data_IF_949537036321
#
_entry.id   IF_949537036321
#
_cell.length_a   1.000
_cell.length_b   1.000
_cell.length_c   1.000
_cell.angle_alpha   90.00
_cell.angle_beta   90.00
_cell.angle_gamma   90.00
#
_symmetry.space_group_name_H-M   'P 1'
#
loop_
_entity.id
_entity.type
_entity.pdbx_description
1 polymer ?
#
# COMPACT_ATOMS: atom_id res chain seq x y z
N UNK A 1 15.04 82.37 20.70
CA UNK A 1 15.98 82.15 19.56
C UNK A 1 16.31 80.71 19.63
N UNK A 2 16.21 80.41 18.13
CA UNK A 2 17.26 79.11 17.20
C UNK A 2 17.66 78.35 18.20
N UNK A 3 17.38 76.83 17.81
CA UNK A 3 17.88 75.69 16.91
C UNK A 3 17.54 74.24 17.37
N UNK A 4 16.84 73.62 16.60
CA UNK A 4 16.37 72.70 15.65
C UNK A 4 17.62 71.44 16.53
N UNK A 5 17.01 70.31 16.47
CA UNK A 5 17.05 69.27 15.48
C UNK A 5 17.77 67.80 16.45
N UNK A 6 16.70 66.61 16.23
CA UNK A 6 17.51 65.16 16.37
C UNK A 6 18.77 65.00 17.36
N UNK A 7 18.37 63.51 17.74
CA UNK A 7 18.84 62.43 17.93
C UNK A 7 18.85 61.39 18.28
N UNK A 8 18.08 60.13 17.53
CA UNK A 8 17.78 59.40 18.12
C UNK A 8 18.13 58.13 19.02
N UNK A 9 17.65 57.39 19.59
CA UNK A 9 17.98 56.09 20.24
C UNK A 9 17.14 55.08 20.64
N UNK A 10 16.34 54.17 19.37
CA UNK A 10 15.83 53.35 19.55
C UNK A 10 16.80 52.21 20.55
N UNK A 11 16.46 51.67 21.96
CA UNK A 11 16.68 50.92 22.50
C UNK A 11 15.98 50.59 23.69
N UNK A 12 15.71 49.48 24.17
CA UNK A 12 15.38 48.59 25.51
C UNK A 12 14.11 48.51 25.75
N UNK A 13 13.09 48.13 25.16
CA UNK A 13 12.20 47.59 26.12
C UNK A 13 12.12 45.98 25.49
N UNK A 14 12.92 45.53 25.86
CA UNK A 14 12.69 43.77 26.00
C UNK A 14 11.93 43.48 27.07
N UNK A 15 10.75 43.63 27.07
CA UNK A 15 9.40 42.87 27.91
C UNK A 15 9.52 41.58 27.72
N UNK A 16 10.19 40.99 28.91
CA UNK A 16 9.79 39.63 29.23
C UNK A 16 8.64 39.74 29.65
N UNK A 17 7.37 38.81 28.38
CA UNK A 17 6.58 37.98 28.94
C UNK A 17 7.18 36.61 28.64
N UNK A 18 7.41 35.68 29.59
CA UNK A 18 7.34 34.07 29.32
C UNK A 18 5.84 34.26 29.32
N UNK A 19 5.08 34.12 28.42
CA UNK A 19 3.84 33.15 28.26
C UNK A 19 4.18 32.60 27.76
N UNK A 20 4.74 30.76 28.47
CA UNK A 20 4.21 29.50 28.40
C UNK A 20 2.74 29.19 27.24
N UNK A 21 2.57 29.70 25.92
CA UNK A 21 1.78 29.54 25.18
C UNK A 21 2.69 27.85 24.88
N UNK A 22 2.10 27.14 24.70
CA UNK A 22 1.92 25.67 23.82
C UNK A 22 1.80 25.93 21.90
N UNK A 23 2.99 27.24 21.85
CA UNK A 23 3.29 27.09 20.32
C UNK A 23 3.27 25.59 19.83
N UNK A 24 1.87 24.94 19.12
CA UNK A 24 2.03 24.43 17.73
C UNK A 24 2.99 23.68 17.51
N UNK A 25 2.17 22.73 16.81
CA UNK A 25 2.36 21.46 15.91
C UNK A 25 3.28 22.29 14.76
N UNK A 26 4.70 22.29 15.29
CA UNK A 26 5.55 22.72 14.52
C UNK A 26 4.86 21.69 12.47
N UNK A 27 4.39 22.18 11.84
CA UNK A 27 4.31 22.07 10.58
C UNK A 27 5.19 21.13 10.42
N UNK A 28 4.64 19.69 9.90
CA UNK A 28 5.93 18.92 9.68
C UNK A 28 6.28 19.20 8.05
N UNK A 29 7.56 20.39 7.59
CA UNK A 29 7.53 20.28 6.25
C UNK A 29 6.43 19.57 5.14
N UNK A 30 5.40 20.30 4.83
CA UNK A 30 4.56 19.75 3.81
C UNK A 30 5.27 19.36 2.43
N UNK A 31 6.92 19.75 2.14
CA UNK A 31 7.63 19.27 0.96
C UNK A 31 7.89 17.57 0.84
N UNK A 32 7.83 16.90 1.71
CA UNK A 32 7.94 15.55 2.13
C UNK A 32 7.11 14.58 1.56
N UNK A 33 5.76 14.86 1.78
CA UNK A 33 4.37 14.14 0.66
C UNK A 33 4.25 14.49 -0.19
N UNK A 34 5.14 15.20 -1.35
CA UNK A 34 5.12 15.62 -3.21
C UNK A 34 5.35 14.59 -3.48
N UNK A 35 4.65 13.60 -4.39
CA UNK A 35 5.65 12.45 -5.07
C UNK A 35 6.55 13.00 -6.20
N UNK A 36 6.79 14.34 -6.49
CA UNK A 36 7.56 15.00 -7.67
C UNK A 36 8.75 15.01 -6.65
N UNK A 37 9.19 14.76 -5.70
CA UNK A 37 9.81 15.80 -4.74
C UNK A 37 10.69 14.39 -4.53
N UNK A 38 10.69 13.17 -4.70
CA UNK A 38 11.39 11.55 -3.94
C UNK A 38 12.51 11.74 -4.52
N UNK A 39 13.40 11.12 -4.08
CA UNK A 39 15.18 11.05 -4.76
C UNK A 39 14.99 9.61 -5.11
N UNK A 40 15.84 9.40 -6.08
CA UNK A 40 15.91 7.99 -6.68
C UNK A 40 16.09 6.92 -5.74
N UNK A 41 15.00 5.95 -6.18
CA UNK A 41 14.86 4.91 -5.66
C UNK A 41 16.21 4.25 -5.71
N UNK A 42 16.87 3.57 -4.21
CA UNK A 42 17.65 2.55 -4.04
C UNK A 42 17.83 1.27 -2.91
N UNK A 43 18.40 0.41 -3.57
CA UNK A 43 18.44 -0.72 -2.50
C UNK A 43 20.03 -1.18 -2.19
N UNK A 44 20.38 -1.72 -1.36
CA UNK A 44 21.44 -2.12 -0.44
C UNK A 44 21.78 -3.01 -0.14
N UNK A 45 22.77 -4.01 -0.53
CA UNK A 45 22.83 -5.23 -0.27
C UNK A 45 24.59 -5.65 0.23
N UNK A 46 25.00 -5.74 1.51
CA UNK A 46 26.27 -6.24 2.22
C UNK A 46 25.92 -7.37 2.27
N UNK A 47 26.88 -8.15 1.52
CA UNK A 47 27.37 -9.49 2.51
C UNK A 47 28.82 -9.56 2.84
N UNK A 48 29.54 -10.82 3.44
CA UNK A 48 30.71 -10.46 4.00
C UNK A 48 32.01 -9.61 3.00
N UNK A 49 32.05 -10.03 2.05
CA UNK A 49 32.86 -10.27 0.63
C UNK A 49 32.48 -9.24 0.34
N UNK A 50 30.97 -8.74 -0.35
CA UNK A 50 30.82 -7.84 -1.47
C UNK A 50 29.15 -6.97 -1.18
N UNK A 51 29.19 -6.31 -1.77
CA UNK A 51 28.17 -4.79 -1.82
C UNK A 51 27.30 -4.76 -2.97
N UNK A 52 26.04 -4.50 -2.90
CA UNK A 52 25.72 -4.11 -4.56
C UNK A 52 24.19 -3.07 -3.87
N UNK A 53 24.20 -2.66 -5.57
CA UNK A 53 23.40 -1.58 -5.27
C UNK A 53 22.21 -1.97 -6.09
N UNK A 54 21.07 -1.99 -6.07
CA UNK A 54 20.18 -2.27 -7.02
C UNK A 54 19.20 -0.84 -7.56
N UNK A 55 18.76 -0.29 -8.19
CA UNK A 55 17.42 0.98 -8.18
C UNK A 55 16.64 0.46 -8.69
N UNK A 56 16.09 -0.60 -9.43
CA UNK A 56 15.34 -1.19 -10.03
C UNK A 56 14.13 -2.54 -8.92
N UNK A 57 14.39 -2.33 -7.82
CA UNK A 57 13.92 -2.80 -7.14
C UNK A 57 12.32 -2.25 -6.24
N UNK A 58 11.70 -2.81 -6.55
CA UNK A 58 9.94 -2.37 -6.16
C UNK A 58 9.38 -3.79 -5.23
N UNK A 59 8.89 -3.10 -4.16
CA UNK A 59 8.59 -3.72 -2.51
C UNK A 59 6.80 -4.07 -3.60
N UNK A 60 6.17 -5.15 -2.98
CA UNK A 60 4.81 -5.56 -3.31
C UNK A 60 3.95 -5.35 -1.94
N UNK A 61 3.04 -4.89 -1.70
CA UNK A 61 2.10 -4.66 -0.91
C UNK A 61 0.57 -5.98 -0.99
N UNK A 62 0.95 -6.65 -0.15
CA UNK A 62 -0.59 -7.88 -0.77
C UNK A 62 -1.38 -7.44 0.27
N UNK A 63 -2.69 -7.83 -0.53
CA UNK A 63 -4.09 -7.91 0.03
C UNK A 63 -4.56 -8.10 1.80
N UNK A 64 -3.68 -9.30 2.07
CA UNK A 64 -3.61 -9.12 3.64
C UNK A 64 -2.42 -8.37 4.60
N UNK A 65 -1.81 -6.79 3.88
CA UNK A 65 -1.12 -6.24 4.47
C UNK A 65 0.01 -6.61 5.08
N UNK A 66 1.01 -7.86 3.78
CA UNK A 66 2.23 -8.26 4.16
C UNK A 66 2.92 -7.25 2.94
N UNK A 67 4.22 -6.97 3.71
CA UNK A 67 5.00 -6.72 2.44
C UNK A 67 6.38 -7.49 2.21
N UNK A 68 6.06 -7.47 0.87
CA UNK A 68 7.58 -8.46 0.01
C UNK A 68 8.59 -7.65 -0.74
N UNK A 69 9.74 -7.78 -0.44
CA UNK A 69 10.87 -7.19 -1.25
C UNK A 69 11.73 -8.19 -1.79
N UNK A 70 11.72 -8.94 -2.92
CA UNK A 70 12.73 -9.04 -3.81
C UNK A 70 13.77 -8.75 -4.86
N UNK A 71 15.21 -8.66 -4.37
CA UNK A 71 16.28 -8.32 -4.93
C UNK A 71 16.86 -9.62 -5.72
N UNK A 72 16.88 -9.86 -6.74
CA UNK A 72 17.25 -10.58 -7.99
C UNK A 72 19.23 -9.96 -8.44
N UNK A 73 19.99 -10.44 -8.94
CA UNK A 73 21.31 -10.42 -9.52
C UNK A 73 22.31 -10.22 -8.72
N UNK A 74 22.27 -10.99 -7.23
CA UNK A 74 23.28 -11.29 -6.14
C UNK A 74 24.14 -12.49 -6.33
N UNK A 75 24.91 -11.88 -5.56
CA UNK A 75 26.13 -13.18 -5.50
C UNK A 75 27.23 -12.92 -6.65
N UNK A 76 28.13 -14.40 -6.69
CA UNK A 76 29.29 -13.88 -7.52
C UNK A 76 28.79 -13.44 -8.95
N UNK A 77 27.85 -14.68 -8.95
CA UNK A 77 27.22 -14.63 -10.76
C UNK A 77 25.93 -13.95 -11.18
N UNK A 78 25.62 -13.09 -10.36
CA UNK A 78 24.20 -12.31 -10.72
C UNK A 78 22.90 -12.96 -10.53
N UNK A 79 23.37 -14.59 -10.18
CA UNK A 79 21.95 -15.64 -10.04
C UNK A 79 21.10 -15.34 -8.84
N UNK A 80 21.55 -15.01 -7.93
CA UNK A 80 21.00 -15.10 -6.75
C UNK A 80 20.15 -14.11 -6.17
N UNK A 81 19.31 -14.70 -5.05
CA UNK A 81 17.74 -13.75 -4.90
C UNK A 81 17.98 -13.68 -3.11
N UNK A 82 17.21 -12.59 -2.58
CA UNK A 82 17.27 -12.65 -1.52
C UNK A 82 15.72 -11.63 -1.54
N UNK A 83 14.33 -12.44 -0.99
CA UNK A 83 13.22 -12.56 -0.46
C UNK A 83 13.37 -11.77 1.20
N UNK A 84 12.53 -10.64 1.00
CA UNK A 84 12.18 -10.15 2.40
C UNK A 84 10.57 -10.18 2.88
N UNK A 85 10.19 -10.82 3.34
CA UNK A 85 8.78 -10.97 4.02
C UNK A 85 8.43 -10.36 4.93
N UNK A 86 7.64 -9.48 5.28
CA UNK A 86 7.17 -8.84 6.84
C UNK A 86 6.00 -8.94 6.72
N UNK A 87 4.69 -9.03 7.52
CA UNK A 87 3.63 -9.36 7.53
C UNK A 87 3.14 -7.94 7.74
N UNK A 88 3.46 -7.19 8.51
CA UNK A 88 2.60 -6.04 8.58
C UNK A 88 3.41 -4.82 7.53
N UNK A 89 2.73 -3.76 6.92
CA UNK A 89 3.35 -2.95 6.29
C UNK A 89 2.83 -1.20 7.28
N UNK A 90 3.92 -1.26 8.00
CA UNK A 90 3.85 -0.09 9.38
C UNK A 90 5.33 0.45 9.66
N UNK A 91 5.93 1.62 10.00
CA UNK A 91 7.03 2.41 10.03
C UNK A 91 7.35 1.38 11.82
N UNK A 92 8.66 0.62 11.88
CA UNK A 92 8.49 0.34 13.22
C UNK A 92 10.17 -0.84 12.73
N UNK A 93 10.25 -1.54 13.78
CA UNK A 93 11.27 -2.75 13.96
C UNK A 93 10.66 -4.42 14.09
N UNK A 94 11.28 -5.20 12.81
CA UNK A 94 10.34 -6.76 12.82
C UNK A 94 11.56 -7.37 13.26
N UNK A 95 11.29 -8.38 14.15
CA UNK A 95 12.24 -9.31 14.11
C UNK A 95 12.00 -10.07 13.11
N UNK A 96 12.63 -11.58 12.57
CA UNK A 96 13.11 -12.31 11.42
C UNK A 96 12.76 -13.31 12.06
N UNK A 97 12.34 -13.90 13.20
CA UNK A 97 11.82 -14.91 13.18
C UNK A 97 10.40 -15.36 13.26
N UNK A 98 9.55 -14.17 12.99
CA UNK A 98 8.12 -13.77 12.54
C UNK A 98 8.18 -13.17 10.92
N UNK A 99 8.89 -12.36 10.23
CA UNK A 99 9.15 -12.07 9.40
C UNK A 99 10.18 -12.81 8.79
N UNK A 100 9.87 -13.32 7.63
CA UNK A 100 11.58 -14.13 6.77
C UNK A 100 11.86 -14.08 5.82
N UNK A 101 13.08 -13.55 5.88
CA UNK A 101 13.78 -13.39 4.56
C UNK A 101 14.79 -14.85 3.94
N UNK A 102 14.75 -15.20 2.55
CA UNK A 102 15.09 -16.53 2.19
C UNK A 102 15.88 -16.16 1.29
N UNK A 103 16.64 -16.33 1.24
CA UNK A 103 18.57 -16.10 -0.16
C UNK A 103 18.34 -17.63 -0.62
N UNK A 104 18.05 -17.21 -1.75
CA UNK A 104 18.02 -18.34 -2.70
C UNK A 104 19.77 -18.12 -3.42
N UNK A 105 20.20 -19.67 -3.68
CA UNK A 105 21.61 -19.61 -4.46
C UNK A 105 21.66 -20.38 -5.70
N UNK A 106 22.28 -19.83 -7.13
CA UNK A 106 21.90 -20.33 -7.87
C UNK A 106 22.94 -20.48 -8.50
N UNK A 107 22.86 -22.22 -8.91
CA UNK A 107 23.88 -22.43 -10.44
C UNK A 107 22.76 -23.31 -10.98
N UNK A 108 22.24 -22.50 -12.59
CA UNK A 108 21.29 -23.14 -13.31
C UNK A 108 19.80 -23.53 -12.47
N UNK A 109 18.86 -23.80 -13.65
CA UNK A 109 17.37 -23.74 -12.84
C UNK A 109 16.74 -24.82 -12.91
N UNK A 110 17.65 -25.57 -13.01
CA UNK A 110 16.95 -27.54 -13.32
C UNK A 110 17.52 -27.80 -12.07
N UNK A 111 16.61 -28.08 -11.47
CA UNK A 111 16.78 -28.88 -10.28
C UNK A 111 17.42 -29.02 -8.84
N UNK A 112 17.45 -27.38 -7.96
CA UNK A 112 17.54 -27.62 -7.12
C UNK A 112 18.13 -26.39 -6.59
N UNK A 113 17.58 -25.13 -6.27
CA UNK A 113 17.77 -23.88 -5.33
C UNK A 113 18.44 -24.45 -3.92
N UNK A 114 19.96 -24.30 -3.70
CA UNK A 114 20.28 -24.34 -2.15
C UNK A 114 19.77 -22.78 -1.41
N UNK A 115 19.22 -22.87 -0.21
CA UNK A 115 18.28 -22.14 0.38
C UNK A 115 18.88 -21.35 1.76
N UNK A 116 19.14 -20.77 2.44
CA UNK A 116 18.83 -19.98 3.47
C UNK A 116 18.00 -19.10 3.99
N UNK A 117 17.72 -19.65 4.77
CA UNK A 117 16.28 -18.92 5.84
C UNK A 117 16.65 -18.11 7.40
N UNK A 118 16.06 -17.02 7.76
CA UNK A 118 16.33 -16.35 8.50
C UNK A 118 15.42 -16.88 9.95
N UNK A 119 14.54 -18.35 9.32
CA UNK A 119 13.64 -18.86 10.15
C UNK A 119 14.66 -19.86 10.73
N UNK A 120 14.61 -19.96 12.09
CA UNK A 120 14.59 -21.61 12.67
C UNK A 120 13.38 -22.08 12.98
N UNK A 121 12.86 -23.71 12.42
CA UNK A 121 11.79 -24.25 12.88
C UNK A 121 11.83 -24.57 14.07
N UNK A 122 13.24 -25.00 14.61
CA UNK A 122 14.00 -26.01 15.72
C UNK A 122 13.58 -24.95 16.88
N UNK A 123 14.05 -23.70 16.77
CA UNK A 123 13.98 -22.57 17.60
C UNK A 123 13.26 -21.29 17.39
N UNK A 124 11.97 -21.04 17.18
CA UNK A 124 11.44 -20.27 16.71
C UNK A 124 10.95 -18.83 17.78
N UNK A 125 11.67 -19.21 18.90
CA UNK A 125 12.01 -17.38 19.85
C UNK A 125 13.59 -17.26 19.27
N UNK A 126 14.11 -17.58 18.17
CA UNK A 126 15.53 -17.14 18.25
C UNK A 126 15.43 -16.11 16.86
N UNK A 127 15.78 -14.70 17.52
CA UNK A 127 15.81 -14.20 16.04
C UNK A 127 17.33 -14.12 15.57
N UNK A 128 16.96 -14.57 14.13
CA UNK A 128 17.97 -14.40 13.31
C UNK A 128 18.50 -12.69 12.74
N UNK A 129 17.84 -11.86 13.28
CA UNK A 129 17.90 -10.50 12.72
C UNK A 129 16.69 -9.66 13.01
N UNK A 130 16.91 -8.26 11.95
CA UNK A 130 15.78 -7.24 12.59
C UNK A 130 15.59 -6.54 10.90
N UNK A 131 14.48 -6.74 10.25
CA UNK A 131 14.03 -5.27 9.29
C UNK A 131 13.25 -4.23 10.03
N UNK A 132 13.88 -3.12 9.73
CA UNK A 132 13.18 -1.91 10.29
C UNK A 132 13.00 -1.30 9.21
N UNK A 133 11.54 -0.54 9.32
CA UNK A 133 10.71 0.40 7.97
C UNK A 133 10.61 2.22 9.28
N UNK A 134 11.49 2.42 8.48
CA UNK A 134 12.03 3.57 8.77
C UNK A 134 10.86 5.12 8.80
N UNK A 135 10.29 4.97 7.52
CA UNK A 135 9.50 5.79 7.14
C UNK A 135 8.60 5.14 5.88
N UNK A 136 7.10 5.64 5.75
CA UNK A 136 6.30 5.35 5.16
C UNK A 136 5.64 6.92 4.65
N UNK A 137 5.72 7.25 3.39
CA UNK A 137 5.22 7.74 2.51
C UNK A 137 4.38 7.13 1.81
N UNK A 138 3.23 7.76 1.90
CA UNK A 138 1.79 6.99 1.28
C UNK A 138 1.48 7.41 0.19
N UNK A 139 1.91 8.82 0.49
CA UNK A 139 1.22 9.84 -0.95
C UNK A 139 2.79 9.77 -2.48
N UNK A 140 3.79 9.61 -1.72
CA UNK A 140 4.53 9.10 -2.71
C UNK A 140 4.69 7.62 -3.17
N UNK A 141 4.03 6.74 -2.57
CA UNK A 141 4.29 5.34 -2.22
C UNK A 141 5.52 5.35 -2.58
N UNK A 142 6.08 5.47 -1.58
CA UNK A 142 7.62 4.90 -1.38
C UNK A 142 8.16 4.69 0.19
N UNK A 143 9.10 3.84 0.47
CA UNK A 143 9.13 3.42 1.84
C UNK A 143 11.13 3.49 1.80
N UNK A 144 11.31 3.85 3.32
CA UNK A 144 13.21 3.47 3.41
C UNK A 144 13.06 2.96 5.03
N UNK A 145 13.94 2.24 4.84
CA UNK A 145 14.28 1.35 5.92
C UNK A 145 15.75 0.55 5.78
N UNK A 146 16.09 -0.28 6.78
CA UNK A 146 17.26 -0.98 6.94
C UNK A 146 17.13 -2.04 7.55
N UNK A 147 18.08 -3.83 7.27
CA UNK A 147 17.91 -4.52 7.80
C UNK A 147 18.89 -5.21 7.99
N UNK A 148 19.42 -6.31 8.93
CA UNK A 148 20.34 -6.70 9.36
C UNK A 148 20.17 -8.36 9.73
N UNK A 149 20.10 -9.25 8.90
CA UNK A 149 19.71 -10.82 9.28
C UNK A 149 20.83 -11.34 9.04
N UNK A 150 20.92 -12.28 9.93
CA UNK A 150 22.15 -13.96 9.98
C UNK A 150 20.71 -14.89 9.17
N UNK A 151 21.47 -15.57 8.08
CA UNK A 151 20.84 -16.50 7.53
C UNK A 151 21.48 -17.86 8.08
N UNK A 152 20.27 -18.45 8.23
CA UNK A 152 20.58 -20.02 8.68
C UNK A 152 20.22 -20.42 7.11
N UNK A 153 21.18 -21.57 7.01
CA UNK A 153 21.57 -22.33 5.55
C UNK A 153 20.64 -24.05 6.15
N UNK A 154 20.24 -23.96 5.06
CA UNK A 154 19.22 -25.20 4.78
C UNK A 154 20.44 -26.37 5.46
N UNK A 155 20.07 -27.27 6.59
CA UNK A 155 20.59 -28.08 7.11
C UNK A 155 20.88 -29.47 6.21
N UNK A 156 20.19 -29.51 5.10
CA UNK A 156 20.33 -30.61 4.02
C UNK A 156 21.15 -29.95 2.50
N UNK A 157 21.33 -28.97 2.73
CA UNK A 157 22.58 -28.41 2.03
C UNK A 157 23.82 -29.01 2.72
N UNK A 158 24.82 -29.81 1.69
CA UNK A 158 26.11 -30.30 2.01
C UNK A 158 27.29 -28.94 1.78
N UNK A 159 26.76 -28.13 0.76
CA UNK A 159 27.51 -26.96 -0.27
C UNK A 159 28.17 -26.23 0.72
N UNK A 160 26.57 -25.53 1.63
CA UNK A 160 27.13 -24.25 2.69
C UNK A 160 26.18 -24.50 3.82
N UNK A 161 27.36 -24.53 5.32
CA UNK A 161 26.95 -25.09 6.39
C UNK A 161 26.98 -23.82 7.26
N UNK A 162 27.53 -22.97 6.77
CA UNK A 162 27.80 -21.66 7.62
C UNK A 162 26.68 -20.69 7.80
N UNK A 163 26.45 -20.19 8.73
CA UNK A 163 25.49 -19.00 9.11
C UNK A 163 26.52 -17.59 8.51
N UNK A 164 25.58 -16.81 8.00
CA UNK A 164 26.38 -15.39 7.10
C UNK A 164 25.47 -14.55 7.44
N UNK A 165 25.84 -13.28 7.16
CA UNK A 165 24.74 -11.80 8.18
C UNK A 165 24.75 -11.37 6.57
N UNK A 166 23.55 -10.78 6.17
CA UNK A 166 22.76 -10.44 4.96
C UNK A 166 22.13 -8.68 5.70
N UNK A 167 23.32 -7.62 5.40
CA UNK A 167 22.68 -6.53 6.04
C UNK A 167 22.53 -5.04 4.89
N UNK A 168 21.77 -4.17 4.98
CA UNK A 168 21.70 -3.63 3.95
C UNK A 168 20.47 -2.22 4.38
N UNK A 169 19.98 -1.33 3.55
CA UNK A 169 19.53 -0.13 2.99
C UNK A 169 18.48 0.22 1.61
N UNK A 170 17.42 0.67 2.21
CA UNK A 170 16.59 1.12 1.32
C UNK A 170 16.24 2.45 1.25
N UNK A 171 16.33 3.24 0.30
CA UNK A 171 15.75 5.03 0.15
C UNK A 171 14.85 4.92 -1.07
N UNK A 172 13.51 5.55 -0.54
CA UNK A 172 12.71 5.93 -1.64
C UNK A 172 12.24 4.34 -2.41
N UNK A 173 12.02 3.51 -1.58
CA UNK A 173 11.76 2.39 -2.48
C UNK A 173 10.31 2.49 -2.75
N UNK A 174 9.98 2.24 -4.05
CA UNK A 174 8.83 2.06 -4.62
C UNK A 174 7.71 1.28 -3.97
N UNK A 175 6.73 0.87 -3.70
CA UNK A 175 5.69 -0.33 -3.27
C UNK A 175 4.63 -0.08 -4.30
N UNK A 176 4.10 -1.07 -4.40
CA UNK A 176 2.68 -1.13 -5.16
C UNK A 176 1.63 -2.45 -4.45
N UNK A 177 0.43 -2.12 -4.53
CA UNK A 177 0.15 -3.48 -3.93
C UNK A 177 -0.13 -4.21 -5.28
N UNK A 178 0.14 -5.48 -4.55
CA UNK A 178 -0.25 -6.96 -5.44
C UNK A 178 -1.80 -6.65 -5.53
N UNK A 179 -1.73 -7.00 -6.86
CA UNK A 179 -3.29 -7.29 -7.35
C UNK A 179 -3.40 -8.82 -7.34
N UNK A 180 -4.60 -9.60 -6.97
CA UNK A 180 -4.59 -10.70 -6.91
C UNK A 180 -4.29 -11.77 -7.66
N UNK A 181 -3.42 -12.72 -8.54
CA UNK A 181 -3.19 -13.39 -9.11
C UNK A 181 -4.34 -13.79 -10.24
N UNK A 182 -5.18 -13.72 -9.48
CA UNK A 182 -6.99 -14.34 -10.34
C UNK A 182 -7.77 -13.71 -10.52
N UNK A 183 -7.63 -12.29 -10.31
CA UNK A 183 -8.32 -11.72 -10.01
C UNK A 183 -8.43 -10.29 -11.25
N UNK A 184 -7.35 -9.78 -10.58
CA UNK A 184 -6.88 -7.99 -10.57
C UNK A 184 -7.33 -7.52 -10.25
N UNK A 185 -7.97 -7.67 -9.42
CA UNK A 185 -9.03 -6.72 -8.32
C UNK A 185 -8.47 -6.86 -7.04
N UNK A 186 -8.60 -5.33 -5.88
CA UNK A 186 -8.06 -5.49 -5.13
C UNK A 186 -8.65 -4.01 -4.42
N UNK A 187 -8.57 -4.30 -2.87
CA UNK A 187 -8.96 -3.36 -1.98
C UNK A 187 -7.69 -3.43 -0.82
N UNK A 188 -8.12 -2.16 -0.33
CA UNK A 188 -7.81 -2.04 1.44
C UNK A 188 -8.15 -0.67 1.75
N UNK A 189 -8.63 -1.11 3.12
CA UNK A 189 -9.56 0.48 3.57
C UNK A 189 -9.14 0.09 5.07
N UNK A 190 -8.59 1.27 6.28
CA UNK A 190 -9.35 1.03 7.18
C UNK A 190 -10.52 0.89 7.94
N UNK A 191 -11.82 0.21 9.44
CA UNK A 191 -12.50 0.64 8.92
C UNK A 191 -12.83 0.54 10.71
N UNK A 192 -12.66 2.35 10.61
CA UNK A 192 -12.83 2.59 12.67
C UNK A 192 -11.31 2.68 12.91
N UNK A 193 -10.13 2.74 12.09
CA UNK A 193 -9.00 2.92 12.47
C UNK A 193 -8.23 1.33 12.06
N UNK A 194 -9.23 0.30 12.14
CA UNK A 194 -8.79 -1.11 11.90
C UNK A 194 -8.66 -1.68 10.24
N UNK A 195 -7.49 -2.54 9.90
CA UNK A 195 -7.71 -2.57 8.03
C UNK A 195 -8.49 -3.59 8.56
N UNK A 196 -9.17 -3.80 7.23
CA UNK A 196 -9.94 -4.73 6.64
C UNK A 196 -8.86 -5.51 5.78
N UNK A 197 -9.49 -6.94 6.69
CA UNK A 197 -8.83 -8.33 6.41
C UNK A 197 -9.61 -9.28 5.56
N UNK A 198 -8.62 -10.40 4.44
CA UNK A 198 -9.27 -11.52 4.13
C UNK A 198 -10.22 -11.18 3.26
N UNK A 199 -10.28 -10.35 2.40
CA UNK A 199 -11.16 -10.02 1.61
C UNK A 199 -11.31 -11.05 0.42
N UNK A 200 -12.59 -11.66 -0.31
CA UNK A 200 -12.31 -11.85 -1.61
C UNK A 200 -13.18 -10.59 -2.52
N UNK A 201 -12.59 -10.26 -3.68
CA UNK A 201 -13.09 -9.68 -4.32
C UNK A 201 -13.43 -10.02 -5.90
N UNK A 202 -15.12 -9.30 -5.99
CA UNK A 202 -15.79 -9.86 -7.45
C UNK A 202 -16.09 -8.52 -8.08
N UNK A 203 -15.55 -8.61 -9.23
CA UNK A 203 -16.64 -7.16 -9.66
C UNK A 203 -16.89 -7.48 -11.27
N UNK A 204 -18.59 -6.87 -11.10
CA UNK A 204 -19.39 -6.86 -12.12
C UNK A 204 -19.81 -5.93 -12.99
N UNK A 205 -19.66 -6.07 -14.49
CA UNK A 205 -20.82 -5.01 -15.11
C UNK A 205 -21.97 -5.29 -15.24
N UNK A 206 -22.53 -4.66 -15.20
CA UNK A 206 -24.77 -4.66 -15.65
C UNK A 206 -24.63 -3.89 -16.77
N UNK A 207 -24.99 -4.88 -17.46
CA UNK A 207 -25.32 -3.77 -18.84
C UNK A 207 -26.44 -3.19 -18.99
N UNK A 208 -27.37 -3.32 -18.33
CA UNK A 208 -28.80 -3.15 -18.43
C UNK A 208 -28.72 -1.65 -17.68
N UNK A 209 -27.83 -1.36 -16.59
CA UNK A 209 -27.70 -0.06 -15.73
C UNK A 209 -26.82 0.40 -15.97
N UNK A 210 -25.63 -0.16 -16.57
CA UNK A 210 -24.24 0.52 -17.03
C UNK A 210 -23.56 0.96 -16.10
N UNK A 211 -23.64 -0.07 -14.70
CA UNK A 211 -23.35 -0.18 -13.56
C UNK A 211 -22.01 -0.93 -13.20
N UNK A 212 -21.09 -0.86 -12.67
CA UNK A 212 -20.01 -1.77 -12.14
C UNK A 212 -20.37 -2.00 -10.84
N UNK A 213 -20.15 -2.89 -10.69
CA UNK A 213 -20.39 -3.40 -8.84
C UNK A 213 -19.53 -3.97 -8.13
N UNK A 214 -18.21 -2.97 -7.10
CA UNK A 214 -17.06 -3.80 -6.80
C UNK A 214 -17.45 -4.29 -5.58
N UNK A 215 -17.62 -6.18 -5.10
CA UNK A 215 -17.95 -6.52 -4.35
C UNK A 215 -16.63 -6.76 -3.49
N UNK A 216 -16.65 -6.84 -2.24
CA UNK A 216 -15.49 -7.26 -1.74
C UNK A 216 -16.46 -7.64 0.06
N UNK A 217 -15.69 -9.32 0.09
CA UNK A 217 -16.71 -9.70 1.19
C UNK A 217 -15.57 -10.81 1.83
N UNK A 218 -15.97 -11.39 2.94
CA UNK A 218 -14.49 -12.30 3.72
C UNK A 218 -15.68 -13.64 3.58
N UNK A 219 -14.50 -14.36 3.09
CA UNK A 219 -15.13 -15.59 2.77
C UNK A 219 -15.44 -16.55 4.13
N UNK A 220 -15.15 -16.44 5.73
CA UNK A 220 -14.86 -16.69 6.63
C UNK A 220 -15.74 -16.02 7.28
N UNK A 221 -16.41 -14.58 7.44
CA UNK A 221 -17.46 -14.01 7.52
C UNK A 221 -18.79 -13.58 6.68
N UNK A 222 -19.05 -14.53 6.21
CA UNK A 222 -20.15 -14.14 5.60
C UNK A 222 -20.88 -12.85 5.29
N UNK A 223 -21.43 -12.42 6.47
CA UNK A 223 -22.11 -10.83 6.92
C UNK A 223 -21.13 -9.19 6.40
N UNK A 224 -19.67 -9.90 6.64
CA UNK A 224 -18.75 -8.97 6.03
C UNK A 224 -18.71 -8.67 4.65
N UNK A 225 -19.13 -7.09 4.12
CA UNK A 225 -19.13 -7.30 2.68
C UNK A 225 -19.27 -5.08 2.88
N UNK A 226 -18.01 -5.23 1.64
CA UNK A 226 -18.52 -4.21 1.22
C UNK A 226 -18.92 -3.86 -0.42
N UNK A 227 -19.87 -3.36 -0.75
CA UNK A 227 -20.21 -3.20 -1.90
C UNK A 227 -19.94 -1.47 -2.42
N UNK A 228 -19.07 -1.42 -3.51
CA UNK A 228 -19.07 0.49 -3.75
C UNK A 228 -19.83 -0.12 -5.43
N UNK A 229 -20.62 0.86 -5.86
CA UNK A 229 -21.43 0.84 -7.30
C UNK A 229 -21.12 2.33 -7.76
N UNK A 230 -20.37 2.20 -9.43
CA UNK A 230 -20.51 3.12 -9.86
C UNK A 230 -20.61 3.28 -11.68
N UNK A 231 -20.88 4.15 -12.14
CA UNK A 231 -21.10 3.72 -13.87
C UNK A 231 -19.63 3.49 -14.76
N UNK A 232 -19.70 2.75 -15.40
CA UNK A 232 -18.69 1.63 -16.16
C UNK A 232 -17.79 3.09 -16.91
N UNK A 233 -19.05 4.02 -17.41
CA UNK A 233 -18.53 4.94 -18.23
C UNK A 233 -17.88 6.29 -17.57
N UNK A 234 -17.58 6.26 -15.49
CA UNK A 234 -17.17 6.80 -14.99
C UNK A 234 -15.38 7.45 -15.65
N UNK A 235 -15.16 8.68 -15.43
CA UNK A 235 -14.19 9.32 -16.13
C UNK A 235 -12.82 9.34 -14.74
N UNK A 236 -11.72 9.66 -15.21
CA UNK A 236 -10.65 10.22 -14.22
C UNK A 236 -11.22 11.62 -13.25
N UNK A 237 -11.16 11.27 -12.02
CA UNK A 237 -11.65 12.69 -11.23
C UNK A 237 -11.85 12.81 -9.70
N UNK A 238 -12.64 13.37 -9.34
CA UNK A 238 -12.90 13.24 -8.01
C UNK A 238 -14.52 13.26 -7.49
N UNK A 239 -15.06 12.61 -7.14
CA UNK A 239 -16.22 12.09 -7.17
C UNK A 239 -17.01 11.97 -5.55
N UNK A 240 -18.42 12.80 -5.61
CA UNK A 240 -19.23 12.43 -4.04
C UNK A 240 -20.33 11.34 -4.52
N UNK A 241 -21.06 11.16 -3.69
CA UNK A 241 -22.11 9.96 -3.24
C UNK A 241 -23.20 10.26 -4.03
N UNK A 242 -23.26 11.60 -5.23
CA UNK A 242 -24.39 11.83 -6.41
C UNK A 242 -24.12 10.56 -7.12
N UNK A 243 -22.80 10.02 -7.63
CA UNK A 243 -22.19 9.75 -8.48
C UNK A 243 -21.58 8.01 -8.03
N UNK A 244 -21.95 7.84 -7.14
CA UNK A 244 -21.45 6.13 -6.32
C UNK A 244 -22.43 6.16 -5.53
N UNK A 245 -22.91 4.88 -5.13
CA UNK A 245 -22.99 4.37 -3.97
C UNK A 245 -22.12 3.23 -3.04
N UNK A 246 -22.69 3.51 -1.88
CA UNK A 246 -22.01 2.49 -1.27
C UNK A 246 -22.38 1.88 -0.18
N UNK A 247 -22.23 0.57 0.12
CA UNK A 247 -22.54 -0.23 1.67
C UNK A 247 -22.05 -1.18 2.13
N UNK A 248 -21.87 -0.89 2.98
CA UNK A 248 -21.10 -1.96 4.12
C UNK A 248 -21.60 -2.73 5.34
N UNK A 249 -21.52 -3.69 5.30
CA UNK A 249 -21.50 -4.88 6.20
C UNK A 249 -20.54 -5.39 7.07
N UNK A 250 -20.77 -4.78 8.46
CA UNK A 250 -20.01 -5.41 9.80
C UNK A 250 -19.74 -6.63 9.70
N UNK A 251 -18.81 -6.99 10.54
CA UNK A 251 -18.79 -8.48 10.98
C UNK A 251 -19.78 -9.34 11.93
N UNK A 252 -20.64 -8.14 12.49
CA UNK A 252 -22.01 -8.28 13.48
C UNK A 252 -23.03 -7.72 12.60
N UNK A 253 -22.95 -7.90 11.25
CA UNK A 253 -24.36 -8.10 10.76
C UNK A 253 -25.34 -6.72 10.52
N UNK A 254 -24.48 -5.49 11.34
CA UNK A 254 -24.71 -4.26 10.80
C UNK A 254 -24.43 -3.86 9.93
N UNK A 255 -25.48 -3.08 9.39
CA UNK A 255 -25.46 -2.31 7.72
C UNK A 255 -25.18 -0.68 7.52
N UNK A 256 -24.36 -0.33 6.90
CA UNK A 256 -24.06 1.06 6.53
C UNK A 256 -24.13 1.85 4.95
N UNK A 257 -24.67 2.81 4.64
CA UNK A 257 -25.09 3.35 3.73
C UNK A 257 -24.63 4.14 3.53
N UNK A 258 -24.36 4.94 2.25
CA UNK A 258 -23.95 6.12 1.56
C UNK A 258 -25.28 6.89 1.15
N UNK A 259 -25.37 7.75 1.98
CA UNK A 259 -26.69 9.09 1.64
C UNK A 259 -26.39 10.85 1.56
N UNK A 260 -26.22 10.87 0.47
CA UNK A 260 -26.45 12.32 -0.01
C UNK A 260 -27.17 13.35 0.11
N UNK A 261 -28.03 13.02 0.79
CA UNK A 261 -29.05 14.39 1.82
C UNK A 261 -28.21 14.31 3.30
N UNK A 262 -27.76 13.22 3.80
CA UNK A 262 -27.13 13.45 5.22
C UNK A 262 -25.74 13.83 5.67
N UNK A 263 -25.97 15.58 5.85
CA UNK A 263 -24.94 16.02 6.24
C UNK A 263 -23.76 15.50 7.24
N UNK A 264 -24.02 14.87 8.14
CA UNK A 264 -22.87 14.27 8.82
C UNK A 264 -22.20 13.26 8.20
N UNK A 265 -22.18 12.87 6.81
CA UNK A 265 -21.31 12.21 5.40
C UNK A 265 -20.60 12.83 4.66
N UNK A 266 -20.99 14.19 4.81
CA UNK A 266 -20.23 15.04 4.25
C UNK A 266 -18.59 14.90 4.30
N UNK A 267 -17.59 15.09 3.08
CA UNK A 267 -16.39 15.04 3.10
C UNK A 267 -16.08 13.37 2.77
N UNK A 268 -16.92 12.77 2.48
CA UNK A 268 -16.79 11.43 1.90
C UNK A 268 -16.33 11.60 0.26
N UNK A 269 -15.44 10.80 -0.35
CA UNK A 269 -15.49 10.72 -2.02
C UNK A 269 -14.84 9.71 -2.62
N UNK A 270 -14.67 9.34 -3.61
CA UNK A 270 -14.14 8.32 -4.56
C UNK A 270 -13.68 9.12 -5.31
N UNK A 271 -12.58 8.93 -5.59
CA UNK A 271 -11.25 9.44 -6.53
C UNK A 271 -11.19 8.24 -7.85
N UNK A 272 -10.83 8.68 -9.06
CA UNK A 272 -10.70 8.01 -10.37
C UNK A 272 -9.26 7.90 -10.44
N UNK A 273 -8.25 7.73 -10.49
CA UNK A 273 -6.83 8.08 -10.33
C UNK A 273 -6.34 7.38 -11.81
N UNK A 274 -6.55 6.40 -12.29
CA UNK A 274 -6.52 5.73 -13.32
C UNK A 274 -7.45 4.52 -14.51
N UNK A 275 -7.53 4.15 -15.44
CA UNK A 275 -8.34 3.41 -16.39
C UNK A 275 -7.52 2.83 -17.03
N UNK A 276 -7.35 1.47 -17.44
CA UNK A 276 -6.89 0.83 -18.06
C UNK A 276 -7.67 -0.08 -19.19
N UNK A 277 -7.47 -0.24 -20.58
CA UNK A 277 -7.99 -1.23 -21.02
C UNK A 277 -7.09 -2.35 -21.18
N UNK A 278 -7.62 -3.61 -20.88
CA UNK A 278 -6.80 -4.75 -20.83
C UNK A 278 -7.60 -5.78 -21.66
N UNK A 279 -7.23 -6.63 -22.43
CA UNK A 279 -6.93 -7.73 -23.38
C UNK A 279 -6.84 -8.66 -23.19
N UNK A 280 -7.59 -9.64 -22.86
CA UNK A 280 -6.79 -10.97 -22.81
C UNK A 280 -7.70 -12.29 -23.71
N UNK A 281 -7.60 -12.86 -24.40
CA UNK A 281 -8.26 -14.17 -24.88
C UNK A 281 -9.75 -13.76 -25.40
N UNK A 282 -9.89 -13.14 -26.41
CA UNK A 282 -10.60 -12.62 -27.04
C UNK A 282 -12.10 -11.50 -26.25
N UNK A 283 -11.07 -11.11 -24.86
CA UNK A 283 -12.03 -10.35 -24.06
C UNK A 283 -11.76 -8.93 -23.57
N UNK A 284 -12.37 -7.97 -23.60
CA UNK A 284 -12.20 -6.76 -22.73
C UNK A 284 -12.45 -6.91 -21.52
N UNK A 285 -11.23 -6.37 -21.32
CA UNK A 285 -11.67 -5.51 -19.42
C UNK A 285 -11.18 -4.22 -19.49
N UNK A 286 -11.70 -3.60 -18.44
CA UNK A 286 -11.23 -2.29 -17.83
C UNK A 286 -10.87 -2.13 -16.44
N UNK A 287 -9.52 -1.77 -16.07
CA UNK A 287 -9.18 -1.62 -14.84
C UNK A 287 -8.87 -0.26 -14.43
N UNK A 288 -9.82 0.25 -13.29
CA UNK A 288 -10.05 1.30 -12.68
C UNK A 288 -9.10 1.04 -11.67
N UNK A 289 -8.08 2.13 -10.93
CA UNK A 289 -8.07 2.27 -10.09
C UNK A 289 -7.92 3.66 -9.32
N UNK A 290 -8.19 3.71 -8.14
CA UNK A 290 -9.21 3.95 -7.35
C UNK A 290 -8.72 4.79 -5.87
N UNK A 291 -8.65 5.61 -5.42
CA UNK A 291 -9.21 5.89 -4.13
C UNK A 291 -10.15 6.38 -3.45
N UNK A 292 -10.12 6.06 -2.08
CA UNK A 292 -11.76 6.74 -0.77
C UNK A 292 -11.27 6.98 0.07
N UNK A 293 -12.12 7.77 1.01
CA UNK A 293 -13.05 7.75 1.75
C UNK A 293 -14.57 7.90 1.90
N UNK A 294 -14.35 7.05 2.87
CA UNK A 294 -15.81 7.25 3.47
C UNK A 294 -16.85 7.21 4.75
N UNK A 295 -18.15 8.35 4.98
CA UNK A 295 -18.79 8.17 5.96
C UNK A 295 -19.87 7.51 5.33
N UNK A 296 -20.17 6.28 6.09
CA UNK A 296 -21.23 5.60 6.45
C UNK A 296 -22.47 5.49 7.31
N UNK A 297 -24.02 6.10 7.15
CA UNK A 297 -24.68 5.68 8.05
C UNK A 297 -25.58 4.26 8.36
N UNK A 298 -25.42 4.29 9.55
CA UNK A 298 -26.17 2.91 10.12
C UNK A 298 -27.34 3.14 9.52
N UNK A 299 -28.13 1.54 8.87
CA UNK A 299 -29.19 1.68 8.72
C UNK A 299 -30.22 1.97 10.23
N UNK A 300 -30.38 1.59 11.24
CA UNK A 300 -31.20 1.99 12.18
C UNK A 300 -30.75 2.53 13.27
N UNK A 301 -29.81 3.43 13.04
CA UNK A 301 -28.86 3.57 14.30
C UNK A 301 -28.38 5.19 13.54
N UNK A 302 -27.70 5.63 14.62
CA UNK A 302 -27.09 7.12 14.46
C UNK A 302 -25.50 7.32 14.34
N UNK A 303 -24.86 6.16 14.57
CA UNK A 303 -23.83 5.73 14.24
C UNK A 303 -23.13 6.33 12.53
N UNK A 304 -22.23 6.53 12.68
CA UNK A 304 -21.53 6.94 11.58
C UNK A 304 -20.12 6.27 11.46
N UNK A 305 -20.23 4.81 10.49
CA UNK A 305 -18.71 4.34 10.45
C UNK A 305 -17.57 4.83 9.72
N UNK A 306 -16.78 5.48 9.76
CA UNK A 306 -15.31 5.62 8.98
C UNK A 306 -14.62 4.62 8.03
N UNK A 307 -15.14 4.88 6.62
CA UNK A 307 -13.68 3.95 6.09
C UNK A 307 -12.77 4.82 5.56
N UNK A 308 -11.43 4.56 5.80
CA UNK A 308 -10.38 5.87 5.33
C UNK A 308 -9.48 5.14 4.57
N UNK A 309 -8.51 5.76 3.93
CA UNK A 309 -7.33 5.26 3.04
C UNK A 309 -7.82 4.18 2.37
N UNK A 310 -9.02 4.72 1.85
CA UNK A 310 -9.44 3.80 0.72
C UNK A 310 -8.95 3.70 -0.34
N UNK A 311 -8.01 2.70 -0.78
CA UNK A 311 -7.39 2.37 -2.13
C UNK A 311 -8.08 0.70 -2.64
N UNK A 312 -8.65 1.01 -4.58
CA UNK A 312 -9.08 -0.29 -4.86
C UNK A 312 -8.07 -0.41 -6.14
N UNK A 313 -8.73 -1.85 -6.60
CA UNK A 313 -8.19 -1.89 -8.28
C UNK A 313 -9.76 -2.52 -8.73
N UNK A 314 -10.67 -2.29 -9.52
CA UNK A 314 -12.18 -3.10 -9.93
C UNK A 314 -11.54 -3.34 -11.09
N UNK A 315 -11.52 -4.93 -11.64
CA UNK A 315 -10.91 -5.40 -12.58
C UNK A 315 -12.49 -5.83 -13.37
N UNK A 316 -12.83 -5.26 -14.63
CA UNK A 316 -14.54 -5.54 -14.93
C UNK A 316 -14.34 -6.28 -16.44
N UNK A 317 -14.83 -7.03 -16.43
CA UNK A 317 -15.21 -7.60 -17.81
C UNK A 317 -15.80 -6.49 -19.02
N UNK A 318 -15.56 -6.14 -20.17
CA UNK A 318 -16.61 -4.99 -20.70
C UNK A 318 -17.36 -6.00 -21.69
N UNK A 319 -18.87 -6.27 -22.27
CA UNK A 319 -19.09 -6.64 -23.29
C UNK A 319 -19.14 -5.54 -24.19
N UNK A 320 -18.63 -5.88 -25.22
CA UNK A 320 -19.05 -4.76 -26.44
C UNK A 320 -20.12 -5.13 -26.79
N UNK A 321 -21.57 -3.74 -27.55
CA UNK A 321 -22.44 -3.85 -27.86
C UNK A 321 -22.22 -5.14 -29.30
N UNK A 322 -23.41 -5.73 -29.24
CA UNK A 322 -22.78 -6.32 -30.46
C UNK A 322 -23.32 -5.55 -31.98
N UNK A 323 -21.81 -5.99 -33.00
CA UNK A 323 -21.98 -4.49 -34.25
C UNK A 323 -23.70 -5.52 -34.52
N UNK A 324 -23.83 -4.22 -35.25
CA UNK A 324 -25.44 -5.05 -35.54
C UNK A 324 -25.28 -5.56 -36.74
N UNK A 325 -25.36 -6.48 -37.46
CA UNK A 325 -24.83 -7.51 -38.93
C UNK A 325 -24.91 -6.27 -40.20
N UNK A 326 -23.70 -6.38 -40.65
CA UNK A 326 -23.59 -5.72 -41.77
C UNK A 326 -24.60 -6.16 -42.84
N UNK A 327 -25.59 -5.64 -43.34
CA UNK A 327 -26.39 -5.81 -44.00
C UNK A 327 -25.22 -4.91 -45.38
N UNK A 328 -25.38 -6.23 -46.25
CA UNK A 328 -24.60 -5.93 -47.41
C UNK A 328 -25.77 -5.32 -48.49
N UNK A 329 -25.84 -4.89 -48.57
CA UNK A 329 -26.59 -3.99 -50.11
C UNK A 329 -26.36 -4.21 -51.77
#
# INVERSE_FOLDING_TARGET
MKRVILLSAICLSFLTTTLFTSCDKESSNSNLDNPELVGKPYFTVLLKDSAYVRDDVKAQLTNKGALSIVVSKLGKEEKDVLQINLLKFQEGSFPTNVNVAIYLYGEEIDEHFDMATSQDPERPEWKSGMVKINRINKEAKVIDGTFKIEMLPNTLNINHLDNFTIEGEFGNLPYERATSNTSGSFLYTLVDGEPLKDLEINTIHNSDTNQITFNAFNPSYRNQNLKLQFPVDIQLGDYTYEDFSVSYTSLYGVKYFSNNEDSALNGSYLKIDKIEDVFQENKTFKRYYGRFDFKLREDRGTHVLQMTEGEFVARVEIQKPEQPPVIEL
#
